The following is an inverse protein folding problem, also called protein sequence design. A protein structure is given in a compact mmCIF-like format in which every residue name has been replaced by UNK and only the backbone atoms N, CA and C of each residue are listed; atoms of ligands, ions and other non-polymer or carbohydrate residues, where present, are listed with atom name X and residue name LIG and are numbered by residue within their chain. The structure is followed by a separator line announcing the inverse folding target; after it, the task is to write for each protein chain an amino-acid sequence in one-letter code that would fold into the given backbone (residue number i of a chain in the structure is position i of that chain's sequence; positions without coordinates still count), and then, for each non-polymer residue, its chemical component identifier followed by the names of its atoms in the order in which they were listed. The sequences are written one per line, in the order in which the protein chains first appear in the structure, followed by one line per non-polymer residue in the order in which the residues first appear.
data_IF_467532778022
#
_entry.id   IF_467532778022
#
_cell.length_a   1.000
_cell.length_b   1.000
_cell.length_c   1.000
_cell.angle_alpha   90.00
_cell.angle_beta   90.00
_cell.angle_gamma   90.00
#
_symmetry.space_group_name_H-M   'P 1'
#
loop_
_entity.id
_entity.type
_entity.pdbx_description
1 polymer ?
#
# COMPACT_ATOMS: atom_id res chain seq x y z
N UNK A 1 54.06 42.60 1.38
CA UNK A 1 53.36 41.65 1.45
C UNK A 1 53.47 41.24 3.50
N UNK A 2 51.95 41.37 3.72
CA UNK A 2 51.86 41.45 5.51
C UNK A 2 51.31 40.15 5.44
N UNK A 3 52.90 39.08 6.31
CA UNK A 3 52.21 37.92 6.66
C UNK A 3 51.02 37.28 7.57
N UNK A 4 50.04 36.86 7.21
CA UNK A 4 49.03 36.52 8.21
C UNK A 4 49.51 36.19 9.06
N UNK A 5 50.01 36.21 10.75
CA UNK A 5 50.34 36.00 11.84
C UNK A 5 48.75 34.59 11.91
N UNK A 6 49.07 33.64 11.65
CA UNK A 6 48.17 32.42 11.90
C UNK A 6 48.42 32.30 13.59
N UNK A 7 46.83 32.24 14.25
CA UNK A 7 46.98 32.09 15.76
C UNK A 7 47.55 30.77 16.20
N UNK A 8 48.34 30.53 17.08
CA UNK A 8 49.35 29.87 17.72
C UNK A 8 47.66 28.83 17.61
N UNK A 9 46.35 28.76 18.61
CA UNK A 9 45.91 28.21 19.14
C UNK A 9 44.83 27.39 17.91
N UNK A 10 44.69 27.94 16.84
CA UNK A 10 44.14 27.44 15.40
C UNK A 10 45.57 25.98 15.05
N UNK A 11 46.98 25.88 15.26
CA UNK A 11 47.46 24.74 14.76
C UNK A 11 47.52 24.01 15.69
N UNK A 12 47.05 24.16 17.28
CA UNK A 12 47.33 23.21 18.48
C UNK A 12 45.95 22.95 18.16
N UNK A 13 44.82 23.01 17.93
CA UNK A 13 43.47 22.69 17.95
C UNK A 13 43.34 21.58 16.66
N UNK A 14 43.77 22.17 15.22
CA UNK A 14 44.27 21.14 14.02
C UNK A 14 44.97 19.83 14.65
N UNK A 15 45.90 19.79 15.20
CA UNK A 15 46.80 18.85 15.52
C UNK A 15 46.03 17.69 16.45
N UNK A 16 45.37 18.37 17.62
CA UNK A 16 44.69 17.87 18.41
C UNK A 16 43.64 17.01 17.53
N UNK A 17 42.58 17.62 17.01
CA UNK A 17 41.86 16.94 16.12
C UNK A 17 42.07 16.15 15.44
N UNK A 18 43.41 16.04 14.85
CA UNK A 18 44.23 14.69 13.97
C UNK A 18 44.48 13.63 14.75
N UNK A 19 45.11 13.68 16.24
CA UNK A 19 45.71 13.09 17.17
C UNK A 19 44.46 12.09 17.64
N UNK A 20 43.43 13.16 17.72
CA UNK A 20 42.29 12.35 18.24
C UNK A 20 40.96 11.69 17.51
N UNK A 21 41.29 11.75 16.04
CA UNK A 21 39.95 11.31 14.90
C UNK A 21 39.10 10.92 14.77
N UNK A 22 40.02 9.58 15.54
CA UNK A 22 38.91 8.36 15.73
C UNK A 22 38.07 8.47 16.96
N UNK A 23 38.22 9.31 17.61
CA UNK A 23 37.33 9.31 18.87
C UNK A 23 36.12 10.50 18.51
N UNK A 24 36.46 11.89 17.29
CA UNK A 24 35.61 12.46 16.64
C UNK A 24 34.36 11.73 15.73
N UNK A 25 35.25 11.26 14.49
CA UNK A 25 34.54 9.83 14.12
C UNK A 25 33.61 9.33 14.47
N UNK A 26 33.65 8.46 15.55
CA UNK A 26 32.63 7.59 16.33
C UNK A 26 31.53 8.56 16.82
N UNK A 27 31.73 10.01 16.80
CA UNK A 27 30.98 10.45 17.71
C UNK A 27 30.07 11.40 16.36
N UNK A 28 30.85 11.82 15.35
CA UNK A 28 29.76 11.92 14.40
C UNK A 28 29.01 10.76 13.38
N UNK A 29 29.24 9.95 13.41
CA UNK A 29 28.69 8.58 13.10
C UNK A 29 27.89 8.40 13.48
N UNK A 30 27.83 8.48 15.60
CA UNK A 30 27.37 7.84 16.17
C UNK A 30 25.29 9.48 16.04
N UNK A 31 26.18 10.53 16.12
CA UNK A 31 24.89 11.41 15.99
C UNK A 31 23.94 11.64 14.79
N UNK A 32 25.26 11.32 13.41
CA UNK A 32 24.24 11.60 12.31
C UNK A 32 23.42 10.30 12.04
N UNK A 33 24.15 9.42 12.53
CA UNK A 33 22.81 7.68 12.89
C UNK A 33 21.77 7.81 13.60
N UNK A 34 20.91 8.67 14.30
CA UNK A 34 20.58 9.22 15.16
C UNK A 34 19.52 10.24 14.61
N UNK A 35 20.27 11.21 14.28
CA UNK A 35 19.36 12.49 13.26
C UNK A 35 18.83 11.18 11.70
N UNK A 36 19.71 10.95 11.15
CA UNK A 36 19.18 9.99 10.29
C UNK A 36 18.02 9.14 10.59
N UNK A 37 18.31 8.11 12.01
CA UNK A 37 16.85 7.28 12.47
C UNK A 37 15.76 8.39 11.99
N UNK A 38 15.76 9.41 13.21
CA UNK A 38 14.66 9.99 13.72
C UNK A 38 14.00 10.83 12.39
N UNK A 39 14.68 11.24 11.50
CA UNK A 39 14.34 11.99 10.28
C UNK A 39 13.80 10.86 9.18
N UNK A 40 13.85 9.86 9.19
CA UNK A 40 13.81 8.72 8.61
C UNK A 40 12.40 7.88 9.06
N UNK A 41 12.11 8.10 10.19
CA UNK A 41 10.93 7.44 11.11
C UNK A 41 9.89 8.66 10.93
N UNK A 42 10.34 10.29 11.13
CA UNK A 42 9.04 10.84 10.73
C UNK A 42 8.71 11.14 9.63
N UNK A 43 9.54 11.10 8.34
CA UNK A 43 9.41 11.08 7.07
C UNK A 43 8.70 9.89 6.89
N UNK A 44 9.04 8.95 6.96
CA UNK A 44 8.11 8.05 6.81
C UNK A 44 6.34 7.72 7.43
N UNK A 45 6.39 8.40 8.95
CA UNK A 45 5.13 8.20 9.32
C UNK A 45 4.43 9.29 8.51
N UNK A 46 4.80 10.30 8.13
CA UNK A 46 3.94 11.64 7.18
C UNK A 46 3.67 11.09 6.29
N UNK A 47 4.52 10.41 5.16
CA UNK A 47 3.99 9.70 3.92
C UNK A 47 3.11 8.47 4.20
N UNK A 48 3.41 7.76 4.90
CA UNK A 48 2.38 7.06 4.79
C UNK A 48 0.83 7.44 5.58
N UNK A 49 0.73 8.22 6.14
CA UNK A 49 -0.40 9.61 6.54
C UNK A 49 -1.01 9.57 5.78
N UNK A 50 0.03 10.53 4.79
CA UNK A 50 -0.32 10.83 3.49
C UNK A 50 -0.86 9.87 2.49
N UNK A 51 -0.97 9.33 1.61
CA UNK A 51 -0.87 8.05 1.43
C UNK A 51 -2.09 7.40 1.85
N UNK A 52 -2.52 7.16 2.85
CA UNK A 52 -3.73 6.53 3.27
C UNK A 52 -5.18 7.08 2.83
N UNK A 53 -4.60 8.50 3.42
CA UNK A 53 -5.62 9.66 3.46
C UNK A 53 -6.10 9.95 1.79
N UNK A 54 -4.81 9.93 0.91
CA UNK A 54 -5.41 10.18 -0.35
C UNK A 54 -6.00 8.87 -1.22
N UNK A 55 -5.99 7.77 -0.63
CA UNK A 55 -6.34 6.51 -1.15
C UNK A 55 -7.84 6.63 -0.97
N UNK A 56 -8.39 7.31 0.27
CA UNK A 56 -9.86 7.27 0.16
C UNK A 56 -10.88 8.25 -0.61
N UNK A 57 -9.68 9.51 -1.09
CA UNK A 57 -10.31 10.10 -2.26
C UNK A 57 -10.10 9.81 -3.39
N UNK A 58 -9.00 8.80 -3.98
CA UNK A 58 -8.56 8.20 -5.40
C UNK A 58 -9.18 6.65 -5.69
N UNK A 59 -9.79 5.98 -4.74
CA UNK A 59 -10.37 5.32 -4.75
C UNK A 59 -11.89 4.79 -4.11
N UNK A 60 -12.67 6.31 -3.72
CA UNK A 60 -13.76 6.59 -3.39
C UNK A 60 -13.84 5.22 -2.76
N UNK A 61 -13.53 5.31 -1.27
CA UNK A 61 -13.59 4.24 -0.24
C UNK A 61 -14.78 4.09 0.16
N UNK A 62 -15.50 3.37 0.66
CA UNK A 62 -16.50 3.53 1.53
C UNK A 62 -16.06 3.63 3.27
N UNK A 63 -17.35 4.65 3.66
CA UNK A 63 -17.07 4.72 5.01
C UNK A 63 -17.81 3.65 6.01
N UNK A 64 -18.42 2.79 5.23
CA UNK A 64 -18.64 1.22 5.92
C UNK A 64 -19.25 0.11 5.10
N UNK A 65 -19.57 -1.02 5.44
CA UNK A 65 -20.26 -1.99 4.73
C UNK A 65 -20.76 -3.10 5.69
N UNK A 66 -21.93 -3.65 5.26
CA UNK A 66 -22.48 -4.51 5.93
C UNK A 66 -23.28 -6.02 4.84
N UNK A 67 -22.91 -6.84 5.56
CA UNK A 67 -23.64 -8.24 4.49
C UNK A 67 -24.86 -8.56 5.41
N UNK A 68 -25.80 -8.64 4.01
CA UNK A 68 -27.31 -9.32 4.88
C UNK A 68 -26.91 -11.09 3.84
N UNK A 69 -28.07 -12.03 4.54
CA UNK A 69 -28.00 -12.97 3.87
C UNK A 69 -29.07 -13.29 2.92
N UNK A 70 -29.83 -12.67 2.48
CA UNK A 70 -30.87 -12.23 1.52
C UNK A 70 -30.86 -10.98 1.05
N UNK A 71 -30.70 -10.81 -0.72
CA UNK A 71 -30.85 -9.48 -0.91
C UNK A 71 -31.68 -8.74 -0.53
N UNK A 72 -31.33 -7.46 -0.54
CA UNK A 72 -32.21 -6.14 0.58
C UNK A 72 -33.50 -5.97 -0.27
N UNK A 73 -34.37 -5.90 0.08
CA UNK A 73 -36.19 -5.43 -0.51
C UNK A 73 -35.43 -3.69 -1.83
N UNK A 74 -36.04 -3.47 -2.12
CA UNK A 74 -36.16 -1.84 -2.25
C UNK A 74 -36.67 -0.87 -1.73
N UNK A 75 -37.68 -1.50 -0.60
CA UNK A 75 -38.36 -0.81 0.39
C UNK A 75 -37.46 -0.42 1.57
N UNK A 76 -36.35 -1.32 1.81
CA UNK A 76 -35.18 -1.10 3.29
C UNK A 76 -34.59 -0.32 2.41
N UNK A 77 -33.97 -0.72 0.97
CA UNK A 77 -32.71 0.19 0.28
C UNK A 77 -33.34 1.92 0.50
N UNK A 78 -34.64 1.92 0.12
CA UNK A 78 -35.23 3.69 0.17
C UNK A 78 -35.08 3.47 1.48
N UNK A 79 -35.31 2.99 2.45
CA UNK A 79 -35.59 3.55 4.21
C UNK A 79 -34.09 3.94 4.55
N UNK A 80 -33.33 3.20 4.18
CA UNK A 80 -31.85 3.39 4.43
C UNK A 80 -31.06 5.36 3.81
N UNK A 81 -31.78 5.06 2.56
CA UNK A 81 -31.19 5.99 1.88
C UNK A 81 -32.29 7.97 2.19
N UNK A 82 -32.91 7.37 2.64
CA UNK A 82 -33.61 8.60 3.27
C UNK A 82 -33.14 9.76 4.01
N UNK A 83 -31.90 9.45 4.20
CA UNK A 83 -31.00 10.01 5.67
C UNK A 83 -29.80 10.45 4.73
N UNK A 84 -29.75 10.30 3.12
CA UNK A 84 -28.60 10.84 2.42
C UNK A 84 -27.84 10.07 2.47
N UNK A 85 -27.77 8.46 3.04
CA UNK A 85 -26.77 7.63 2.98
C UNK A 85 -27.15 7.27 1.08
N UNK A 86 -25.84 6.87 0.68
CA UNK A 86 -25.86 6.17 -0.59
C UNK A 86 -25.46 4.60 -0.43
N UNK A 87 -26.38 3.87 -1.21
CA UNK A 87 -25.55 2.28 -0.42
C UNK A 87 -25.57 1.68 -2.22
N UNK A 88 -24.27 1.05 -2.21
CA UNK A 88 -23.75 0.20 -3.37
C UNK A 88 -24.10 -1.39 -3.22
N UNK A 89 -24.89 -1.67 -3.78
CA UNK A 89 -25.42 -3.11 -3.39
C UNK A 89 -24.18 -3.76 -4.05
N UNK A 90 -23.59 -4.51 -3.53
CA UNK A 90 -22.65 -5.80 -3.73
C UNK A 90 -22.43 -7.21 -3.80
N UNK A 91 -22.04 -7.82 -4.87
CA UNK A 91 -22.44 -8.87 -4.88
C UNK A 91 -21.58 -9.99 -5.04
N UNK A 92 -21.38 -11.20 -4.46
CA UNK A 92 -20.41 -12.07 -4.39
C UNK A 92 -20.59 -13.50 -4.91
N UNK A 93 -19.85 -14.03 -5.67
CA UNK A 93 -19.63 -15.61 -5.80
C UNK A 93 -18.54 -16.49 -5.15
N UNK A 94 -18.67 -17.40 -4.69
CA UNK A 94 -17.61 -17.99 -4.01
C UNK A 94 -17.57 -19.30 -4.57
N UNK A 95 -16.31 -19.36 -4.91
CA UNK A 95 -15.90 -20.85 -5.62
C UNK A 95 -14.36 -20.75 -5.16
N UNK A 96 -14.57 -22.87 -5.23
CA UNK A 96 -13.42 -23.32 -4.74
C UNK A 96 -12.02 -23.49 -5.94
N UNK A 97 -10.72 -23.06 -5.88
CA UNK A 97 -10.05 -23.12 -6.59
C UNK A 97 -9.35 -24.81 -6.45
N UNK A 98 -9.34 -25.24 -7.82
CA UNK A 98 -8.75 -27.16 -7.67
C UNK A 98 -7.37 -27.34 -7.07
N UNK A 99 -6.89 -26.14 -7.15
CA UNK A 99 -4.93 -26.46 -7.25
C UNK A 99 -4.70 -26.00 -5.83
N UNK A 100 -5.19 -25.38 -4.92
CA UNK A 100 -5.33 -24.47 -3.44
C UNK A 100 -6.44 -24.98 -2.78
N UNK A 101 -6.61 -25.43 -1.69
CA UNK A 101 -7.31 -25.87 -0.81
C UNK A 101 -8.01 -24.39 -0.07
N UNK A 102 -8.56 -23.61 -1.05
CA UNK A 102 -9.37 -22.18 -1.00
C UNK A 102 -10.49 -21.88 -1.51
N UNK A 103 -11.17 -21.13 -0.53
CA UNK A 103 -12.49 -20.48 -1.49
C UNK A 103 -12.25 -18.85 -1.55
N UNK A 104 -12.51 -19.03 -2.67
CA UNK A 104 -12.21 -17.40 -3.30
C UNK A 104 -13.57 -16.83 -3.85
N UNK A 105 -13.46 -15.37 -3.20
CA UNK A 105 -14.74 -14.63 -3.59
C UNK A 105 -14.47 -13.92 -4.90
N UNK A 106 -15.81 -14.16 -5.51
CA UNK A 106 -15.54 -13.31 -6.76
C UNK A 106 -16.48 -12.39 -6.74
N UNK A 107 -15.67 -11.21 -7.54
CA UNK A 107 -16.57 -9.81 -7.31
C UNK A 107 -16.57 -9.60 -8.86
N UNK A 108 -17.82 -8.24 -9.21
CA UNK A 108 -17.64 -7.84 -10.29
C UNK A 108 -16.97 -6.15 -10.27
N UNK A 109 -16.21 -6.24 -11.04
CA UNK A 109 -15.45 -5.07 -11.03
C UNK A 109 -16.65 -3.56 -11.04
N UNK A 110 -15.75 -3.47 -10.09
CA UNK A 110 -16.47 -1.60 -8.98
C UNK A 110 -16.18 -0.87 -9.79
N UNK A 111 -17.11 0.52 -9.76
CA UNK A 111 -17.16 1.66 -10.97
C UNK A 111 -16.99 3.09 -10.41
N UNK A 112 -17.76 2.67 -9.18
CA UNK A 112 -18.55 3.95 -8.59
C UNK A 112 -17.91 4.23 -6.88
N UNK A 113 -17.21 2.45 -6.28
CA UNK A 113 -17.02 3.06 -4.85
C UNK A 113 -16.17 1.89 -4.95
N UNK A 114 -14.91 2.42 -3.72
CA UNK A 114 -14.07 0.97 -3.28
C UNK A 114 -13.34 0.60 -4.89
N UNK A 115 -12.75 1.38 -5.46
CA UNK A 115 -12.17 1.22 -6.81
C UNK A 115 -10.76 0.36 -6.54
N UNK A 116 -10.61 -0.65 -7.68
CA UNK A 116 -9.54 -1.55 -7.35
C UNK A 116 -8.17 -0.89 -7.88
N UNK A 117 -7.69 -0.78 -6.65
CA UNK A 117 -5.84 -0.57 -7.56
C UNK A 117 -4.95 -1.61 -8.16
N UNK A 118 -5.07 -1.16 -9.50
CA UNK A 118 -4.28 -2.45 -10.12
C UNK A 118 -2.88 -1.87 -9.95
N UNK A 119 -2.00 -3.27 -10.16
CA UNK A 119 -0.58 -2.95 -9.41
C UNK A 119 0.06 -3.42 -10.38
N UNK A 120 -0.10 -4.48 -11.38
CA UNK A 120 0.04 -5.00 -12.35
C UNK A 120 -0.53 -5.54 -13.16
N UNK A 121 -0.21 -5.79 -14.30
CA UNK A 121 -1.17 -6.32 -15.74
C UNK A 121 -2.02 -4.97 -16.05
N UNK A 122 -3.63 -5.61 -16.30
CA UNK A 122 -4.82 -4.85 -16.83
C UNK A 122 -5.46 -5.43 -16.07
N UNK A 123 -7.05 -4.39 -16.35
CA UNK A 123 -8.32 -4.74 -15.41
C UNK A 123 -8.76 -5.93 -16.61
N UNK A 124 -9.68 -7.09 -16.15
CA UNK A 124 -10.80 -7.69 -16.89
C UNK A 124 -11.34 -7.15 -18.48
N UNK A 125 -11.19 -7.48 -19.33
CA UNK A 125 -12.21 -7.39 -20.83
C UNK A 125 -12.72 -8.32 -21.05
N UNK A 126 -12.40 -9.36 -20.88
CA UNK A 126 -13.13 -10.51 -21.23
C UNK A 126 -13.99 -11.83 -20.20
N UNK A 127 -14.94 -12.15 -20.51
CA UNK A 127 -14.96 -13.09 -19.52
C UNK A 127 -14.66 -14.05 -19.14
N UNK A 128 -13.34 -14.65 -19.81
CA UNK A 128 -12.22 -15.63 -19.35
C UNK A 128 -11.43 -14.98 -18.23
N UNK A 129 -11.43 -13.45 -18.53
CA UNK A 129 -10.44 -12.77 -17.76
C UNK A 129 -10.78 -12.52 -16.03
N UNK A 130 -9.57 -12.47 -15.20
CA UNK A 130 -9.66 -12.17 -14.19
C UNK A 130 -8.39 -11.66 -13.62
N UNK A 131 -8.53 -10.60 -12.44
CA UNK A 131 -7.52 -9.68 -11.70
C UNK A 131 -7.85 -10.78 -10.46
N UNK A 132 -6.69 -10.59 -9.40
CA UNK A 132 -6.43 -11.28 -8.52
C UNK A 132 -6.01 -10.54 -7.33
N UNK A 133 -6.36 -10.86 -5.82
CA UNK A 133 -5.33 -9.83 -4.99
C UNK A 133 -4.08 -10.47 -4.94
N UNK A 134 -3.29 -9.19 -4.77
CA UNK A 134 -1.80 -9.28 -4.73
C UNK A 134 -1.19 -10.32 -4.11
N UNK A 135 -1.48 -10.49 -2.66
CA UNK A 135 -1.22 -11.54 -1.47
C UNK A 135 -1.42 -12.65 -1.73
N UNK A 136 -2.70 -12.99 -2.67
CA UNK A 136 -2.98 -14.21 -2.88
C UNK A 136 -1.88 -14.49 -4.47
N UNK A 137 -1.43 -13.66 -5.11
CA UNK A 137 -1.09 -13.61 -6.07
C UNK A 137 0.24 -14.54 -5.34
N UNK A 138 1.46 -13.34 -4.44
CA UNK A 138 2.01 -14.12 -4.39
C UNK A 138 2.46 -15.07 -3.32
N UNK A 139 1.58 -15.18 -2.58
CA UNK A 139 1.89 -16.72 -2.04
C UNK A 139 1.67 -17.83 -2.23
N UNK A 140 0.46 -17.96 -3.78
CA UNK A 140 0.55 -19.08 -5.04
C UNK A 140 1.52 -19.03 -6.06
N UNK A 141 2.08 -17.81 -6.06
CA UNK A 141 3.36 -17.76 -7.01
C UNK A 141 2.95 -17.75 -8.22
N UNK A 142 1.64 -16.92 -8.32
CA UNK A 142 0.67 -16.67 -9.57
C UNK A 142 1.25 -15.50 -10.15
N UNK A 143 1.28 -15.36 -11.75
CA UNK A 143 1.64 -14.47 -12.51
C UNK A 143 0.55 -13.74 -13.52
N UNK A 144 0.31 -12.77 -14.08
CA UNK A 144 -0.33 -12.07 -15.18
C UNK A 144 0.29 -13.00 -16.32
N UNK A 145 -0.98 -13.69 -17.36
CA UNK A 145 -0.66 -14.65 -18.19
C UNK A 145 -0.92 -16.45 -17.46
N UNK A 146 -0.97 -16.12 -16.50
CA UNK A 146 -0.98 -17.62 -15.84
C UNK A 146 -2.81 -18.04 -16.11
N UNK A 147 -3.15 -19.40 -15.68
CA UNK A 147 -4.36 -19.84 -15.96
C UNK A 147 -4.87 -20.52 -14.42
N UNK A 148 -6.14 -20.07 -14.36
CA UNK A 148 -6.36 -20.26 -12.92
C UNK A 148 -7.97 -21.06 -13.28
N UNK A 149 -7.94 -22.32 -12.21
CA UNK A 149 -9.15 -22.75 -12.72
C UNK A 149 -10.23 -22.52 -11.28
N UNK A 150 -11.18 -22.14 -11.29
CA UNK A 150 -12.13 -21.61 -10.23
C UNK A 150 -13.70 -22.56 -10.96
N UNK A 151 -13.83 -23.38 -10.31
CA UNK A 151 -14.82 -24.02 -10.60
C UNK A 151 -14.62 -24.69 -11.58
N UNK A 152 -15.69 -25.04 -12.53
CA UNK A 152 -15.70 -25.76 -13.93
C UNK A 152 -15.11 -24.73 -14.88
N UNK A 153 -14.37 -23.53 -14.95
CA UNK A 153 -14.27 -22.15 -15.19
C UNK A 153 -12.67 -21.99 -15.28
N UNK A 154 -12.07 -21.69 -16.71
CA UNK A 154 -11.04 -21.72 -16.73
C UNK A 154 -10.77 -20.18 -17.01
N UNK A 155 -10.17 -19.47 -16.47
CA UNK A 155 -9.65 -17.91 -16.23
C UNK A 155 -8.13 -17.53 -16.37
N UNK A 156 -7.69 -16.59 -17.22
CA UNK A 156 -6.39 -15.77 -17.49
C UNK A 156 -6.15 -15.00 -16.40
N UNK A 157 -5.13 -14.79 -15.70
CA UNK A 157 -4.80 -13.81 -15.10
C UNK A 157 -4.43 -12.65 -15.79
N UNK A 158 -5.05 -11.19 -15.46
CA UNK A 158 -4.81 -10.19 -16.06
C UNK A 158 -4.20 -9.12 -15.65
#
# INVERSE_FOLDING_TARGET
MVKKKTNPLNKRFLRELKSEAGKYIVLFVFIAGVIALVSGFLVASGSMSQAYDESFEKYNIEDGNFEVKREASSGLLDALQKDGTKIYPNFYKEEQTKNVESTLRIFKKRTEIDLECLMEGSFPEDENEIAIDRMYAVNNKISVGDVMELGDVSYTIC
#
